data_IF_879997214621
#
_entry.id   IF_879997214621
#
_cell.length_a   1.000
_cell.length_b   1.000
_cell.length_c   1.000
_cell.angle_alpha   90.00
_cell.angle_beta   90.00
_cell.angle_gamma   90.00
#
_symmetry.space_group_name_H-M   'P 1'
#
loop_
_entity.id
_entity.type
_entity.pdbx_description
1 polymer ?
#
# COMPACT_ATOMS: atom_id res chain seq x y z
N UNK A 1 -39.60 56.60 29.48
CA UNK A 1 -38.08 56.54 29.05
C UNK A 1 -37.85 54.92 29.35
N UNK A 2 -38.27 53.96 27.85
CA UNK A 2 -38.48 52.59 28.23
C UNK A 2 -36.87 51.94 28.16
N UNK A 3 -36.39 51.63 28.64
CA UNK A 3 -34.80 50.37 28.63
C UNK A 3 -35.22 49.35 27.64
N UNK A 4 -35.08 49.60 26.30
CA UNK A 4 -35.17 48.41 25.43
C UNK A 4 -33.60 47.00 25.75
N UNK A 5 -34.40 46.02 26.75
CA UNK A 5 -33.26 44.89 27.06
C UNK A 5 -33.20 44.59 25.99
N UNK A 6 -31.99 44.86 25.01
CA UNK A 6 -31.07 44.04 23.95
C UNK A 6 -31.11 42.40 24.32
N UNK A 7 -31.49 41.66 23.63
CA UNK A 7 -31.33 40.20 23.74
C UNK A 7 -29.91 39.59 23.52
N UNK A 8 -29.49 38.52 24.95
CA UNK A 8 -28.76 38.13 25.77
C UNK A 8 -27.51 37.65 23.99
N UNK A 9 -28.41 37.17 22.74
CA UNK A 9 -27.67 37.06 22.13
C UNK A 9 -26.41 37.16 21.32
N UNK A 10 -26.37 39.15 21.41
CA UNK A 10 -25.82 40.14 21.16
C UNK A 10 -24.12 40.11 21.55
N UNK A 11 -23.96 39.33 22.48
CA UNK A 11 -22.86 39.28 23.91
C UNK A 11 -22.63 37.97 23.08
N UNK A 12 -22.79 36.94 22.20
CA UNK A 12 -22.59 35.22 22.60
C UNK A 12 -20.89 35.36 21.78
N UNK A 13 -20.35 34.45 22.49
CA UNK A 13 -19.14 34.52 21.79
C UNK A 13 -18.85 33.48 20.57
N UNK A 14 -19.93 33.46 20.35
CA UNK A 14 -20.28 32.83 18.41
C UNK A 14 -20.04 33.77 18.26
N UNK A 15 -20.94 34.79 17.70
CA UNK A 15 -21.15 36.09 17.50
C UNK A 15 -20.02 37.20 17.43
N UNK A 16 -19.06 36.75 18.41
CA UNK A 16 -17.44 37.59 18.39
C UNK A 16 -16.73 36.71 17.61
N UNK A 17 -16.58 35.78 17.62
CA UNK A 17 -15.68 34.75 17.25
C UNK A 17 -16.07 35.12 15.52
N UNK A 18 -17.26 34.61 14.71
CA UNK A 18 -17.56 35.14 13.67
C UNK A 18 -16.96 36.60 12.90
N UNK A 19 -17.34 37.63 13.81
CA UNK A 19 -16.66 39.03 13.61
C UNK A 19 -14.72 38.86 13.53
N UNK A 20 -14.38 38.55 14.87
CA UNK A 20 -13.03 38.59 14.56
C UNK A 20 -12.93 37.59 13.61
N UNK A 21 -13.00 36.64 12.56
CA UNK A 21 -12.52 35.54 11.54
C UNK A 21 -12.96 36.91 10.63
N UNK A 22 -13.48 37.51 10.46
CA UNK A 22 -13.75 38.77 9.84
C UNK A 22 -13.41 39.70 9.79
N UNK A 23 -12.56 39.92 10.57
CA UNK A 23 -11.45 41.04 10.92
C UNK A 23 -10.33 40.33 10.36
N UNK A 24 -9.87 39.13 11.15
CA UNK A 24 -8.73 38.70 10.26
C UNK A 24 -8.49 38.19 9.21
N UNK A 25 -9.55 38.39 8.23
CA UNK A 25 -9.68 37.92 6.88
C UNK A 25 -9.66 39.21 6.24
N UNK A 26 -9.60 40.76 6.75
CA UNK A 26 -9.46 41.98 6.16
C UNK A 26 -7.61 42.41 6.63
N UNK A 27 -6.97 41.83 7.58
CA UNK A 27 -6.37 42.00 8.08
C UNK A 27 -5.00 41.63 7.09
N UNK A 28 -4.14 42.96 6.64
CA UNK A 28 -2.73 42.63 6.01
C UNK A 28 -2.08 41.33 6.42
N UNK A 29 -1.45 40.80 5.91
CA UNK A 29 -0.92 39.38 6.18
C UNK A 29 -1.39 38.43 7.15
N UNK A 30 -1.92 38.37 7.77
CA UNK A 30 -3.37 37.92 8.47
C UNK A 30 -2.83 38.01 10.01
N UNK A 31 -2.31 39.46 10.13
CA UNK A 31 -1.53 39.88 11.87
C UNK A 31 -2.78 40.52 12.09
N UNK A 32 -3.51 40.44 13.42
CA UNK A 32 -3.97 41.50 14.17
C UNK A 32 -4.05 42.09 15.65
N UNK A 33 -4.25 43.31 15.80
CA UNK A 33 -3.63 43.98 17.16
C UNK A 33 -4.72 43.18 17.73
N UNK A 34 -4.92 42.89 19.37
CA UNK A 34 -6.00 42.81 19.69
C UNK A 34 -6.66 44.13 21.07
N UNK A 35 -6.04 44.97 20.84
CA UNK A 35 -6.48 46.03 21.36
C UNK A 35 -7.53 46.77 20.13
N UNK A 36 -7.18 46.70 18.87
CA UNK A 36 -7.82 47.08 18.10
C UNK A 36 -9.33 45.96 17.66
N UNK A 37 -9.00 44.69 18.21
CA UNK A 37 -10.12 44.49 17.77
C UNK A 37 -11.01 44.41 19.19
N UNK A 38 -10.94 44.35 20.17
CA UNK A 38 -10.92 44.74 21.49
C UNK A 38 -12.34 46.01 20.90
N UNK A 39 -11.80 46.78 20.61
CA UNK A 39 -12.49 48.47 20.63
C UNK A 39 -13.47 47.98 19.36
N UNK A 40 -13.20 47.52 18.00
CA UNK A 40 -14.18 47.25 16.45
C UNK A 40 -14.89 46.14 17.07
N UNK A 41 -15.05 45.43 18.12
CA UNK A 41 -15.78 44.43 18.53
C UNK A 41 -16.63 44.49 20.05
N UNK A 42 -16.58 46.08 20.36
CA UNK A 42 -16.91 47.06 21.33
C UNK A 42 -16.77 45.61 22.58
N UNK A 43 -15.69 44.86 23.05
CA UNK A 43 -15.78 44.13 23.75
C UNK A 43 -14.64 44.31 25.24
N UNK A 44 -14.89 43.77 25.64
CA UNK A 44 -13.58 44.03 26.66
C UNK A 44 -12.33 43.11 26.43
N UNK A 45 -11.11 43.41 26.22
CA UNK A 45 -10.34 41.99 26.22
C UNK A 45 -10.22 40.59 27.01
N UNK A 46 -10.70 40.97 27.73
CA UNK A 46 -11.05 39.04 27.97
C UNK A 46 -11.45 38.65 27.49
N UNK A 47 -12.97 38.73 26.48
CA UNK A 47 -13.35 38.03 25.43
C UNK A 47 -12.56 37.67 24.18
N UNK A 48 -12.11 38.56 24.06
CA UNK A 48 -10.66 38.64 23.04
C UNK A 48 -9.86 37.31 23.25
N UNK A 49 -9.43 37.20 24.51
CA UNK A 49 -8.55 36.34 25.14
C UNK A 49 -9.25 34.65 25.05
N UNK A 50 -10.68 34.84 25.45
CA UNK A 50 -11.40 33.40 24.94
C UNK A 50 -11.40 32.82 23.69
N UNK A 51 -11.42 33.72 22.68
CA UNK A 51 -11.25 33.33 21.28
C UNK A 51 -10.07 32.95 20.76
N UNK A 52 -8.95 33.95 21.30
CA UNK A 52 -7.08 33.41 21.05
C UNK A 52 -7.45 31.85 21.63
N UNK A 53 -7.86 32.13 22.83
CA UNK A 53 -7.05 30.63 23.75
C UNK A 53 -7.90 29.32 22.98
N UNK A 54 -8.93 29.60 22.48
CA UNK A 54 -9.27 28.63 21.67
C UNK A 54 -8.79 28.03 19.89
N UNK A 55 -8.33 29.16 18.98
CA UNK A 55 -7.63 29.36 18.23
C UNK A 55 -6.30 28.85 18.29
N UNK A 56 -5.51 29.03 19.56
CA UNK A 56 -4.28 28.84 19.88
C UNK A 56 -4.27 27.36 20.00
N UNK A 57 -5.00 26.70 21.20
CA UNK A 57 -5.27 25.61 21.68
C UNK A 57 -5.34 24.68 20.18
N UNK A 58 -5.73 24.97 19.25
CA UNK A 58 -5.94 24.18 18.20
C UNK A 58 -4.61 24.91 16.91
N UNK A 59 -4.00 25.37 17.36
CA UNK A 59 -2.84 25.81 16.45
C UNK A 59 -2.69 26.23 15.07
N UNK A 60 -3.91 27.38 15.05
CA UNK A 60 -4.71 28.25 13.77
C UNK A 60 -3.72 29.39 13.54
N UNK A 61 -3.28 30.18 14.74
CA UNK A 61 -2.46 31.46 15.31
C UNK A 61 -1.82 31.34 15.84
N UNK A 62 -0.63 32.21 15.77
CA UNK A 62 0.72 31.99 16.93
C UNK A 62 0.58 33.78 17.44
N UNK A 63 1.39 33.81 18.76
CA UNK A 63 1.76 35.02 19.10
C UNK A 63 3.27 35.90 18.64
N UNK A 64 3.01 36.73 18.37
CA UNK A 64 4.00 37.65 17.43
C UNK A 64 4.51 38.54 18.34
N UNK A 65 3.31 39.01 19.37
CA UNK A 65 3.95 40.03 20.30
C UNK A 65 3.09 40.26 21.25
N UNK A 66 3.07 41.12 22.44
CA UNK A 66 1.89 41.10 23.49
C UNK A 66 0.54 40.96 22.77
N UNK A 67 0.33 42.26 22.04
CA UNK A 67 -0.72 42.64 21.66
C UNK A 67 -1.00 41.80 20.10
N UNK A 68 -0.09 41.77 19.50
CA UNK A 68 -0.43 41.00 18.16
C UNK A 68 -0.13 39.79 18.02
N UNK A 69 -1.35 38.64 17.15
CA UNK A 69 -1.48 37.58 16.88
C UNK A 69 -1.31 37.34 15.28
N UNK A 70 -1.09 36.57 14.45
CA UNK A 70 -0.92 36.42 13.78
C UNK A 70 -1.51 34.97 13.14
N UNK A 71 -2.51 34.60 12.37
CA UNK A 71 -2.78 33.49 11.23
C UNK A 71 -1.98 32.62 10.84
N UNK A 72 -1.64 31.22 11.30
CA UNK A 72 -0.72 30.04 10.55
C UNK A 72 -1.42 29.17 9.56
N UNK A 73 -3.10 29.01 9.75
CA UNK A 73 -3.69 28.33 9.74
C UNK A 73 -3.81 28.24 7.88
N UNK A 74 -3.93 27.33 7.12
CA UNK A 74 -4.03 27.07 5.66
C UNK A 74 -5.35 27.76 5.55
N UNK A 75 -4.96 28.64 4.32
CA UNK A 75 -5.67 29.85 3.80
C UNK A 75 -7.65 29.70 4.61
N UNK A 76 -7.39 31.36 4.35
CA UNK A 76 -8.53 31.84 5.63
C UNK A 76 -10.07 31.77 5.02
N UNK A 77 -9.92 31.63 3.68
CA UNK A 77 -11.35 30.98 2.82
C UNK A 77 -11.62 30.29 2.84
N UNK A 78 -11.43 28.94 3.52
CA UNK A 78 -11.60 27.47 3.10
C UNK A 78 -12.41 27.63 4.83
N UNK A 79 -12.50 28.57 5.85
CA UNK A 79 -12.80 28.19 7.03
C UNK A 79 -13.72 28.90 7.05
N UNK A 80 -14.34 30.02 6.35
CA UNK A 80 -16.07 30.54 6.43
C UNK A 80 -16.22 30.78 4.95
N UNK A 81 -16.25 29.90 4.09
CA UNK A 81 -17.17 29.32 3.01
C UNK A 81 -16.73 29.71 1.74
N UNK A 82 -15.52 29.24 1.62
CA UNK A 82 -14.96 29.09 0.30
C UNK A 82 -14.03 28.08 0.12
N UNK A 83 -14.23 26.74 0.41
CA UNK A 83 -13.41 26.01 0.46
C UNK A 83 -12.23 25.79 -1.21
N UNK A 84 -11.55 25.71 -0.93
CA UNK A 84 -10.46 25.45 -2.55
C UNK A 84 -11.75 24.75 -3.85
N UNK A 85 -12.13 25.27 -4.93
CA UNK A 85 -13.07 24.71 -5.52
C UNK A 85 -12.95 23.07 -5.34
N UNK A 86 -14.21 22.50 -4.99
CA UNK A 86 -14.54 21.31 -4.92
C UNK A 86 -14.42 20.26 -6.55
N UNK A 87 -14.63 21.35 -7.31
CA UNK A 87 -14.42 20.93 -8.72
C UNK A 87 -13.12 20.34 -9.22
N UNK A 88 -12.13 21.34 -8.76
CA UNK A 88 -10.96 20.74 -9.28
C UNK A 88 -10.37 19.95 -8.94
N UNK A 89 -10.50 19.16 -7.25
CA UNK A 89 -10.60 17.93 -6.65
C UNK A 89 -11.16 16.82 -7.26
N UNK A 90 -12.81 17.15 -7.70
CA UNK A 90 -13.75 15.88 -8.66
C UNK A 90 -12.99 15.86 -9.41
N UNK A 91 -12.29 16.63 -10.44
CA UNK A 91 -11.82 16.52 -11.80
C UNK A 91 -10.99 15.36 -11.40
N UNK A 92 -9.92 15.92 -10.48
CA UNK A 92 -8.56 14.70 -10.35
C UNK A 92 -9.21 13.76 -9.55
N UNK A 93 -10.15 13.36 -9.23
CA UNK A 93 -10.73 12.37 -8.38
C UNK A 93 -11.46 11.50 -10.19
N UNK A 94 -11.45 12.16 -11.02
CA UNK A 94 -12.38 11.97 -12.16
C UNK A 94 -11.45 11.33 -12.98
N UNK A 95 -10.32 11.83 -13.13
CA UNK A 95 -9.09 11.65 -14.12
C UNK A 95 -8.60 10.29 -13.46
N UNK A 96 -8.25 10.48 -12.08
CA UNK A 96 -7.91 9.22 -11.21
C UNK A 96 -8.42 8.09 -11.39
N UNK A 97 -9.67 7.88 -11.28
CA UNK A 97 -10.89 7.07 -11.77
C UNK A 97 -10.59 6.33 -13.07
N UNK A 98 -10.83 7.18 -14.12
CA UNK A 98 -10.37 6.77 -15.54
C UNK A 98 -8.95 6.33 -15.51
N UNK A 99 -8.17 6.41 -15.02
CA UNK A 99 -6.86 5.88 -15.27
C UNK A 99 -6.49 4.65 -14.63
N UNK A 100 -7.78 4.38 -13.58
CA UNK A 100 -7.71 3.23 -12.68
C UNK A 100 -8.46 2.28 -13.61
N UNK A 101 -9.58 2.77 -13.90
CA UNK A 101 -10.10 1.59 -15.05
C UNK A 101 -9.34 1.35 -15.92
N UNK A 102 -8.90 2.24 -16.64
CA UNK A 102 -7.99 2.00 -17.91
C UNK A 102 -6.33 0.98 -17.57
N UNK A 103 -6.18 1.29 -16.29
CA UNK A 103 -5.38 -0.15 -16.07
C UNK A 103 -5.76 -1.27 -15.52
N UNK A 104 -6.65 -1.68 -14.75
CA UNK A 104 -7.59 -2.57 -15.08
C UNK A 104 -8.13 -3.58 -15.83
N UNK A 105 -8.53 -2.64 -17.30
CA UNK A 105 -8.66 -3.24 -18.97
C UNK A 105 -7.59 -3.73 -19.28
N UNK A 106 -6.25 -3.33 -19.06
CA UNK A 106 -4.54 -3.19 -19.85
C UNK A 106 -4.45 -4.60 -18.89
N UNK A 107 -5.16 -5.00 -17.52
CA UNK A 107 -4.72 -5.96 -16.60
C UNK A 107 -5.02 -7.40 -16.92
N UNK A 108 -6.79 -6.88 -17.28
CA UNK A 108 -7.88 -7.96 -17.64
C UNK A 108 -7.44 -8.90 -18.82
N UNK A 109 -6.64 -7.52 -19.86
CA UNK A 109 -6.32 -8.31 -21.36
C UNK A 109 -5.08 -8.76 -21.33
N UNK A 110 -3.89 -8.53 -20.62
CA UNK A 110 -2.74 -8.95 -20.58
C UNK A 110 -3.22 -10.51 -19.87
N UNK A 111 -4.08 -10.41 -18.72
CA UNK A 111 -4.29 -12.37 -18.03
C UNK A 111 -4.88 -12.80 -19.18
N UNK A 112 -6.03 -12.54 -20.11
CA UNK A 112 -6.82 -13.15 -20.80
C UNK A 112 -5.64 -14.05 -21.88
N UNK A 113 -4.98 -12.89 -22.64
CA UNK A 113 -3.64 -13.50 -23.41
C UNK A 113 -3.01 -14.55 -22.66
N UNK A 114 -2.66 -14.47 -21.54
CA UNK A 114 -1.71 -15.41 -21.19
C UNK A 114 -2.29 -16.71 -20.45
N UNK A 115 -3.88 -16.34 -20.64
CA UNK A 115 -4.87 -17.19 -20.37
C UNK A 115 -5.03 -18.32 -21.64
N UNK A 116 -5.38 -17.60 -22.53
CA UNK A 116 -5.70 -18.43 -24.05
C UNK A 116 -4.52 -19.07 -24.36
N UNK A 117 -3.22 -18.41 -24.53
CA UNK A 117 -1.30 -19.35 -24.61
C UNK A 117 -1.59 -20.38 -24.07
N UNK A 118 -1.85 -20.37 -22.57
CA UNK A 118 -1.28 -21.55 -21.65
C UNK A 118 -2.39 -22.84 -21.84
N UNK A 119 -4.03 -22.12 -21.93
CA UNK A 119 -4.73 -23.38 -21.98
C UNK A 119 -5.52 -23.67 -22.94
N UNK A 120 -4.81 -23.31 -24.25
CA UNK A 120 -4.98 -23.88 -25.60
C UNK A 120 -4.52 -25.46 -25.59
N UNK A 121 -5.95 -26.02 -25.69
CA UNK A 121 -5.48 -27.62 -25.64
C UNK A 121 -5.17 -28.48 -26.88
N UNK A 122 -4.65 -27.48 -28.04
CA UNK A 122 -3.83 -27.80 -28.86
C UNK A 122 -2.32 -27.68 -28.49
N UNK A 123 -1.86 -26.95 -27.71
CA UNK A 123 -0.41 -26.77 -26.74
C UNK A 123 -0.40 -27.53 -25.83
N UNK A 124 -1.32 -28.12 -25.46
CA UNK A 124 -0.78 -29.29 -24.44
C UNK A 124 -1.06 -30.89 -24.71
N UNK A 125 -1.33 -31.14 -26.00
CA UNK A 125 -1.21 -32.03 -27.06
C UNK A 125 0.28 -32.71 -27.41
N UNK A 126 0.95 -34.05 -27.42
CA UNK A 126 1.77 -34.16 -28.25
C UNK A 126 1.59 -34.39 -29.49
N UNK A 127 2.10 -34.07 -30.75
CA UNK A 127 3.68 -32.91 -30.49
C UNK A 127 3.58 -31.75 -30.54
N UNK A 128 2.83 -30.57 -30.47
CA UNK A 128 2.76 -29.99 -30.37
C UNK A 128 3.17 -29.32 -28.60
N UNK A 129 2.94 -29.80 -27.75
CA UNK A 129 4.05 -28.86 -26.84
C UNK A 129 4.91 -27.94 -26.82
N UNK A 130 4.84 -26.49 -26.78
CA UNK A 130 5.64 -25.88 -27.01
C UNK A 130 6.05 -24.97 -25.64
N UNK A 131 5.92 -25.31 -24.89
CA UNK A 131 5.61 -25.07 -23.17
C UNK A 131 6.65 -25.95 -22.58
N UNK A 132 8.14 -25.71 -23.08
CA UNK A 132 8.91 -26.54 -22.39
C UNK A 132 10.71 -25.97 -22.37
N UNK A 133 11.78 -26.25 -21.54
CA UNK A 133 12.81 -26.09 -21.84
C UNK A 133 13.63 -27.29 -22.11
N UNK A 134 14.58 -26.67 -22.70
CA UNK A 134 15.76 -27.92 -22.98
C UNK A 134 16.89 -27.38 -22.18
N UNK A 135 17.74 -28.74 -21.42
CA UNK A 135 19.11 -28.71 -20.84
C UNK A 135 20.07 -27.79 -21.20
N UNK A 136 19.80 -27.57 -22.74
CA UNK A 136 20.72 -26.15 -22.94
C UNK A 136 20.24 -24.81 -22.94
N UNK A 137 18.81 -24.78 -23.00
CA UNK A 137 18.31 -23.47 -22.49
C UNK A 137 18.72 -22.61 -21.36
N UNK A 138 18.45 -24.10 -20.29
CA UNK A 138 19.02 -23.50 -18.78
C UNK A 138 20.55 -23.63 -18.59
N UNK A 139 21.19 -24.27 -19.48
CA UNK A 139 22.81 -24.38 -19.24
C UNK A 139 22.98 -22.62 -19.85
N UNK A 140 22.58 -22.26 -20.62
CA UNK A 140 23.04 -21.06 -21.70
C UNK A 140 22.96 -19.68 -20.77
N UNK A 141 22.18 -19.98 -19.25
CA UNK A 141 21.91 -18.80 -18.11
C UNK A 141 23.01 -18.71 -17.73
N UNK A 142 23.98 -17.43 -17.92
CA UNK A 142 25.07 -16.91 -17.14
C UNK A 142 25.11 -17.35 -15.82
N UNK A 143 24.13 -16.90 -15.01
CA UNK A 143 23.98 -17.44 -13.29
C UNK A 143 24.14 -18.51 -13.30
N UNK A 144 23.92 -19.49 -13.79
CA UNK A 144 23.71 -21.03 -13.31
C UNK A 144 25.16 -21.47 -13.68
N UNK A 145 25.90 -21.12 -14.15
CA UNK A 145 27.56 -21.34 -14.63
C UNK A 145 27.93 -21.98 -13.29
N UNK A 146 28.47 -23.27 -13.31
CA UNK A 146 28.93 -23.93 -11.94
C UNK A 146 28.33 -24.21 -10.90
N UNK A 147 26.92 -23.90 -11.19
CA UNK A 147 26.14 -24.17 -9.66
C UNK A 147 25.50 -25.73 -9.87
N UNK A 148 24.99 -26.49 -9.34
CA UNK A 148 23.89 -27.33 -9.14
C UNK A 148 22.38 -27.13 -9.44
N UNK A 149 21.89 -27.15 -10.48
CA UNK A 149 20.67 -26.80 -11.05
C UNK A 149 19.40 -27.75 -10.60
N UNK A 150 18.52 -27.70 -10.18
CA UNK A 150 17.62 -28.93 -9.68
C UNK A 150 15.90 -28.88 -10.23
N UNK A 151 15.41 -28.75 -10.79
CA UNK A 151 14.28 -28.27 -11.81
C UNK A 151 13.26 -29.28 -10.85
N UNK A 152 12.12 -28.85 -10.23
CA UNK A 152 11.14 -29.16 -9.67
C UNK A 152 9.86 -29.22 -10.40
N UNK A 153 9.17 -29.77 -10.55
CA UNK A 153 7.93 -30.14 -11.47
C UNK A 153 6.48 -30.64 -10.44
N UNK A 154 5.95 -29.69 -9.61
CA UNK A 154 4.72 -30.21 -8.72
C UNK A 154 3.29 -29.42 -8.99
N UNK A 155 2.16 -30.35 -8.87
CA UNK A 155 0.96 -29.29 -9.05
C UNK A 155 0.93 -28.00 -8.52
N UNK A 156 -0.31 -27.75 -8.78
CA UNK A 156 -0.41 -26.49 -7.93
C UNK A 156 -1.34 -26.87 -6.60
N UNK A 157 -0.84 -25.22 -5.88
CA UNK A 157 -0.62 -25.25 -4.48
C UNK A 157 0.06 -25.97 -3.73
N UNK A 158 0.98 -26.64 -4.43
CA UNK A 158 2.04 -27.11 -4.01
C UNK A 158 3.04 -26.10 -2.69
N UNK A 159 3.69 -26.37 -1.58
CA UNK A 159 3.98 -25.59 -0.68
C UNK A 159 5.62 -25.85 -0.74
N UNK A 160 6.83 -24.56 -1.16
CA UNK A 160 7.61 -24.32 -0.66
C UNK A 160 8.39 -23.75 0.35
N UNK A 161 8.89 -24.68 2.08
CA UNK A 161 9.20 -24.23 2.96
C UNK A 161 10.99 -24.46 2.76
N UNK A 162 11.66 -23.07 2.96
CA UNK A 162 12.85 -23.42 3.56
C UNK A 162 12.84 -22.69 4.86
N UNK A 163 13.04 -23.56 5.73
CA UNK A 163 13.45 -23.28 7.47
C UNK A 163 14.66 -22.43 7.43
N UNK A 164 15.13 -22.22 8.75
CA UNK A 164 15.90 -21.18 8.77
C UNK A 164 17.19 -21.73 8.67
N UNK A 165 18.53 -22.16 8.37
CA UNK A 165 19.35 -22.82 8.45
C UNK A 165 19.78 -23.28 9.67
N UNK A 166 20.00 -24.86 10.07
CA UNK A 166 20.78 -24.81 11.33
C UNK A 166 21.99 -24.76 10.97
N UNK A 167 22.89 -24.87 11.55
CA UNK A 167 24.62 -24.38 12.00
C UNK A 167 25.03 -25.50 10.51
N UNK A 168 25.04 -26.46 10.04
CA UNK A 168 25.69 -26.98 8.83
C UNK A 168 24.49 -27.77 7.96
N UNK A 169 23.39 -26.90 7.81
CA UNK A 169 23.09 -27.64 6.82
C UNK A 169 21.65 -26.41 6.09
N UNK A 170 21.07 -26.52 4.95
CA UNK A 170 20.08 -25.96 4.39
C UNK A 170 19.06 -27.26 3.87
N UNK A 171 17.93 -26.93 4.59
CA UNK A 171 16.49 -27.38 4.36
C UNK A 171 15.71 -26.92 3.55
N UNK A 172 15.04 -27.87 2.14
CA UNK A 172 14.10 -27.37 1.34
C UNK A 172 13.11 -28.45 1.45
N UNK A 173 11.74 -27.70 2.11
CA UNK A 173 10.34 -28.95 2.27
C UNK A 173 9.80 -28.71 1.34
N UNK A 174 9.28 -29.73 0.49
CA UNK A 174 8.27 -29.69 -0.73
C UNK A 174 7.35 -30.05 -0.33
N UNK A 175 5.98 -29.85 -0.20
CA UNK A 175 4.65 -30.64 0.22
C UNK A 175 3.71 -30.38 -1.19
N UNK A 176 3.25 -31.36 -1.70
CA UNK A 176 1.70 -31.13 -2.62
C UNK A 176 0.93 -32.38 -1.70
N UNK A 177 -0.31 -31.63 -2.27
CA UNK A 177 -1.84 -32.29 -1.24
C UNK A 177 -2.35 -33.23 -2.96
N UNK A 178 -2.14 -32.32 -4.23
CA UNK A 178 -3.04 -32.47 -5.38
C UNK A 178 -2.57 -33.17 -6.61
N UNK A 179 -1.11 -34.03 -6.02
CA UNK A 179 -0.50 -34.91 -6.86
C UNK A 179 1.24 -35.30 -6.66
N UNK A 180 1.90 -36.33 -7.13
CA UNK A 180 3.39 -36.24 -7.34
C UNK A 180 4.37 -34.96 -7.58
N UNK A 181 5.37 -34.77 -7.05
CA UNK A 181 6.13 -33.63 -7.20
C UNK A 181 7.32 -34.52 -8.04
N UNK A 182 7.75 -33.88 -9.24
CA UNK A 182 8.82 -34.86 -9.92
C UNK A 182 10.15 -33.73 -9.97
N UNK A 183 11.25 -34.44 -9.55
CA UNK A 183 12.50 -33.90 -9.57
C UNK A 183 13.70 -34.04 -10.37
N UNK A 184 14.16 -33.18 -11.26
CA UNK A 184 14.79 -33.18 -11.78
C UNK A 184 16.51 -32.85 -12.00
N UNK A 185 17.51 -33.56 -11.47
CA UNK A 185 18.93 -32.67 -11.81
C UNK A 185 19.48 -32.49 -13.05
N UNK A 186 19.71 -31.11 -13.21
CA UNK A 186 20.78 -30.49 -14.60
C UNK A 186 21.85 -30.95 -14.82
N UNK A 187 21.91 -32.33 -15.09
CA UNK A 187 23.40 -32.75 -14.70
C UNK A 187 24.42 -32.03 -15.50
N UNK A 188 25.63 -31.45 -15.08
CA UNK A 188 26.48 -31.69 -16.25
C UNK A 188 27.46 -32.88 -16.44
N UNK A 189 27.00 -32.94 -17.92
CA UNK A 189 28.07 -34.21 -19.01
C UNK A 189 29.62 -33.32 -18.40
N UNK A 190 30.18 -34.15 -17.42
CA UNK A 190 31.49 -33.65 -17.74
C UNK A 190 31.94 -35.15 -18.43
N UNK A 191 32.36 -34.53 -19.53
CA UNK A 191 33.18 -35.51 -20.46
C UNK A 191 34.40 -36.42 -20.07
N UNK A 192 33.40 -37.46 -19.22
CA UNK A 192 34.62 -38.25 -18.74
C UNK A 192 35.34 -38.91 -19.91
N UNK A 193 36.43 -37.76 -20.51
CA UNK A 193 37.72 -39.43 -20.98
C UNK A 193 37.65 -40.58 -19.90
N UNK A 194 36.98 -41.05 -20.11
CA UNK A 194 37.32 -42.66 -19.47
C UNK A 194 36.51 -43.75 -19.28
N UNK A 195 36.25 -44.74 -20.10
CA UNK A 195 35.35 -46.22 -20.22
C UNK A 195 35.61 -46.37 -18.52
N UNK A 196 34.31 -47.17 -17.64
CA UNK A 196 34.69 -47.98 -17.18
C UNK A 196 32.70 -47.91 -16.49
N UNK A 197 31.74 -49.08 -16.97
CA UNK A 197 30.43 -49.68 -16.27
C UNK A 197 30.56 -49.87 -15.25
N UNK A 198 29.68 -49.55 -14.19
CA UNK A 198 29.15 -50.61 -13.27
C UNK A 198 28.27 -49.75 -12.31
N UNK A 199 26.80 -50.02 -12.57
CA UNK A 199 25.65 -50.37 -11.63
C UNK A 199 25.91 -49.60 -10.31
N UNK A 200 24.79 -48.48 -10.16
CA UNK A 200 23.95 -48.79 -9.30
C UNK A 200 22.92 -47.88 -9.12
N UNK A 201 21.64 -48.07 -8.77
CA UNK A 201 20.12 -47.43 -8.94
C UNK A 201 20.40 -46.63 -7.25
N UNK A 202 20.44 -45.52 -6.85
CA UNK A 202 20.13 -45.84 -5.45
C UNK A 202 18.73 -45.02 -5.59
N UNK A 203 17.89 -45.98 -5.67
CA UNK A 203 16.44 -45.58 -4.91
C UNK A 203 16.44 -45.01 -3.55
N UNK A 204 16.02 -43.53 -3.35
CA UNK A 204 16.34 -42.80 -2.14
C UNK A 204 14.73 -43.28 -1.38
N UNK A 205 14.68 -44.25 -0.53
CA UNK A 205 13.51 -44.40 0.43
C UNK A 205 12.41 -43.49 0.86
N UNK A 206 11.36 -43.16 0.10
CA UNK A 206 10.10 -42.23 0.84
C UNK A 206 9.79 -43.11 2.16
N UNK A 207 9.82 -42.84 3.01
CA UNK A 207 8.92 -43.04 4.41
C UNK A 207 7.75 -42.44 4.81
N UNK A 208 6.94 -43.08 4.24
CA UNK A 208 4.98 -43.13 4.47
C UNK A 208 4.99 -43.71 6.12
N UNK A 209 4.87 -42.42 7.04
CA UNK A 209 4.05 -42.82 8.17
C UNK A 209 2.60 -42.26 8.17
N UNK A 210 1.59 -43.48 7.70
CA UNK A 210 0.43 -43.56 7.55
C UNK A 210 -0.32 -43.62 9.49
N UNK A 211 -0.78 -42.01 10.01
CA UNK A 211 -1.52 -42.35 11.31
C UNK A 211 -2.72 -42.19 10.82
N UNK A 212 -3.69 -43.87 11.01
CA UNK A 212 -4.25 -44.53 11.51
C UNK A 212 -5.32 -43.44 12.78
N UNK A 213 -6.63 -42.62 12.34
CA UNK A 213 -7.61 -42.28 13.49
C UNK A 213 -8.14 -43.94 14.41
N UNK A 214 -7.81 -43.43 15.38
CA UNK A 214 -8.66 -44.60 16.41
C UNK A 214 -10.50 -44.47 16.26
N UNK A 215 -11.23 -45.50 15.80
CA UNK A 215 -12.41 -45.44 15.78
C UNK A 215 -12.70 -46.19 17.54
N UNK A 216 -13.70 -45.57 18.44
CA UNK A 216 -14.66 -45.55 19.40
C UNK A 216 -15.95 -45.12 19.37
N UNK A 217 -16.59 -46.55 19.36
CA UNK A 217 -17.88 -45.90 19.62
C UNK A 217 -18.99 -45.20 20.58
#
# INVERSE_FOLDING_TARGET
>A
TLEVKRPRFDASLVLLTRRFMALLKKAPDGVLDLNEVATTLGVRKRRVYDITNVLDGIRLIRKRSKNLIQWIGSNLDQVVGKAPEPQNLKDELSDLSAMEEALDELIKNCAHQIFELTDDKENAKYPNTWSYVTYQDIRSIETFQEQIVIAIKAPEETKLEIPVPKDDHIEVHVKSTKGPINVYLCEVEKEMAGAGTCENMDTVTSETELSVPAHEG
#
